data_IF_888396142218
#
_entry.id   IF_888396142218
#
_cell.length_a   1.000
_cell.length_b   1.000
_cell.length_c   1.000
_cell.angle_alpha   90.00
_cell.angle_beta   90.00
_cell.angle_gamma   90.00
#
_symmetry.space_group_name_H-M   'P 1'
#
loop_
_entity.id
_entity.type
_entity.pdbx_description
1 polymer ?
#
# COMPACT_ATOMS: atom_id res chain seq x y z
N UNK A 1 47.54 72.09 -28.44
CA UNK A 1 48.37 71.49 -27.96
C UNK A 1 48.64 70.71 -27.15
N UNK A 2 47.54 70.03 -26.22
CA UNK A 2 47.77 69.69 -24.98
C UNK A 2 46.22 68.63 -25.03
N UNK A 3 45.91 67.56 -26.10
CA UNK A 3 45.17 66.77 -25.67
C UNK A 3 45.44 65.37 -26.09
N UNK A 4 47.42 64.75 -25.99
CA UNK A 4 47.07 63.49 -26.27
C UNK A 4 48.42 62.62 -25.55
N UNK A 5 48.02 62.69 -24.09
CA UNK A 5 48.75 61.68 -23.03
C UNK A 5 47.84 61.47 -22.10
N UNK A 6 46.59 60.92 -22.36
CA UNK A 6 46.06 60.44 -21.01
C UNK A 6 44.73 59.45 -22.08
N UNK A 7 45.36 58.29 -22.17
CA UNK A 7 44.52 56.98 -22.72
C UNK A 7 45.27 55.59 -22.79
N UNK A 8 46.12 55.87 -21.95
CA UNK A 8 46.52 54.30 -21.81
C UNK A 8 46.35 53.77 -20.05
N UNK A 9 46.36 54.31 -19.30
CA UNK A 9 46.31 53.93 -18.13
C UNK A 9 44.79 53.64 -17.71
N UNK A 10 44.13 53.14 -17.97
CA UNK A 10 42.72 53.04 -17.77
C UNK A 10 41.94 51.71 -18.23
N UNK A 11 42.32 51.16 -18.73
CA UNK A 11 42.25 49.83 -19.75
C UNK A 11 42.98 47.98 -18.81
N UNK A 12 43.48 48.50 -17.97
CA UNK A 12 43.90 47.25 -17.08
C UNK A 12 43.28 46.96 -15.44
N UNK A 13 42.28 48.01 -15.15
CA UNK A 13 41.84 47.99 -14.07
C UNK A 13 40.62 47.96 -13.83
N UNK A 14 39.76 47.43 -14.72
CA UNK A 14 38.27 47.45 -14.42
C UNK A 14 37.59 45.71 -15.22
N UNK A 15 38.51 45.10 -15.17
CA UNK A 15 38.60 43.51 -15.54
C UNK A 15 39.08 42.71 -14.19
N UNK A 16 39.22 43.31 -13.37
CA UNK A 16 39.73 42.16 -11.92
C UNK A 16 38.18 42.58 -10.93
N UNK A 17 37.10 42.98 -11.34
CA UNK A 17 35.77 43.26 -10.11
C UNK A 17 34.78 42.65 -11.06
N UNK A 18 34.75 42.12 -12.01
CA UNK A 18 33.18 40.83 -12.31
C UNK A 18 33.40 39.18 -12.52
N UNK A 19 34.21 38.86 -11.90
CA UNK A 19 34.39 37.88 -11.74
C UNK A 19 34.80 37.19 -9.97
N UNK A 20 33.63 37.84 -9.68
CA UNK A 20 33.71 37.21 -7.84
C UNK A 20 32.67 37.57 -7.70
N UNK A 21 31.18 37.31 -8.15
CA UNK A 21 29.65 37.82 -8.15
C UNK A 21 29.00 36.37 -8.92
N UNK A 22 29.82 35.42 -9.89
CA UNK A 22 29.13 34.84 -10.12
C UNK A 22 29.84 33.32 -9.87
N UNK A 23 30.38 33.07 -8.79
CA UNK A 23 31.06 32.04 -8.07
C UNK A 23 30.56 31.38 -6.74
N UNK A 24 29.38 31.78 -6.81
CA UNK A 24 28.74 31.68 -5.05
C UNK A 24 27.41 30.49 -4.75
N UNK A 25 26.50 30.56 -6.30
CA UNK A 25 25.13 30.37 -6.13
C UNK A 25 25.08 28.33 -6.55
N UNK A 26 26.21 27.50 -6.74
CA UNK A 26 25.98 26.46 -6.61
C UNK A 26 26.53 25.70 -6.04
N UNK A 27 26.48 25.61 -4.79
CA UNK A 27 27.13 24.62 -3.39
C UNK A 27 25.73 24.31 -2.70
N UNK A 28 24.75 24.88 -3.08
CA UNK A 28 23.80 24.51 -1.97
C UNK A 28 22.23 23.81 -2.38
N UNK A 29 22.67 23.19 -3.61
CA UNK A 29 21.72 22.41 -4.24
C UNK A 29 22.03 20.90 -3.27
N UNK A 30 22.35 21.06 -1.92
CA UNK A 30 22.44 19.60 -1.05
C UNK A 30 20.64 19.03 -2.05
N UNK A 31 20.85 17.48 -2.05
CA UNK A 31 19.70 16.63 -2.51
C UNK A 31 18.80 16.90 -1.64
N UNK A 32 18.63 17.22 -0.86
CA UNK A 32 17.46 17.48 0.34
C UNK A 32 16.40 15.92 0.66
N UNK A 33 17.01 15.23 0.97
CA UNK A 33 16.13 13.77 1.27
C UNK A 33 15.01 14.55 1.30
N UNK A 34 14.01 13.09 0.28
CA UNK A 34 12.71 13.54 0.34
C UNK A 34 11.95 12.89 1.66
N UNK A 35 10.71 13.46 2.16
CA UNK A 35 9.96 12.67 2.97
C UNK A 35 9.99 11.26 2.91
N UNK A 36 10.04 10.14 1.77
CA UNK A 36 9.85 9.15 1.87
C UNK A 36 10.79 8.28 1.93
N UNK A 37 11.93 8.77 1.55
CA UNK A 37 13.16 8.37 1.60
C UNK A 37 13.58 8.37 3.51
N UNK A 38 13.62 10.04 3.81
CA UNK A 38 13.72 9.56 5.57
C UNK A 38 12.67 8.68 6.26
N UNK A 39 11.26 8.54 5.59
CA UNK A 39 10.91 7.39 6.23
C UNK A 39 11.19 6.02 5.99
N UNK A 40 11.71 5.54 4.63
CA UNK A 40 12.27 4.36 4.69
C UNK A 40 13.75 4.09 5.25
N UNK A 41 14.64 5.14 5.51
CA UNK A 41 15.64 4.83 6.07
C UNK A 41 15.31 5.13 7.82
N UNK A 42 14.59 5.95 8.63
CA UNK A 42 13.96 5.65 9.50
C UNK A 42 13.30 4.01 9.88
N UNK A 43 12.62 3.38 8.75
CA UNK A 43 11.71 2.15 9.14
C UNK A 43 12.69 1.10 8.91
N UNK A 44 13.84 1.24 8.22
CA UNK A 44 15.57 0.04 7.88
C UNK A 44 16.28 0.32 9.43
N UNK A 45 16.18 1.69 9.87
CA UNK A 45 16.62 1.63 11.38
C UNK A 45 16.39 0.75 12.28
N UNK A 46 14.70 1.19 12.38
CA UNK A 46 13.82 0.36 13.12
C UNK A 46 14.02 -1.16 13.05
N UNK A 47 13.97 -1.92 11.74
CA UNK A 47 14.37 -2.86 12.03
C UNK A 47 15.27 -3.83 12.22
N UNK A 48 16.51 -2.66 11.99
CA UNK A 48 17.98 -2.79 12.79
C UNK A 48 18.17 -3.23 14.20
N UNK A 49 16.59 -2.04 15.18
CA UNK A 49 16.79 -1.96 16.37
C UNK A 49 17.47 -1.15 17.11
N UNK A 50 17.83 -0.14 16.09
CA UNK A 50 18.37 1.01 16.37
C UNK A 50 17.06 2.33 16.54
N UNK A 51 16.20 2.18 17.78
CA UNK A 51 15.27 2.72 18.09
C UNK A 51 15.32 4.10 18.22
N UNK A 52 16.56 4.78 19.17
CA UNK A 52 16.85 6.62 18.88
C UNK A 52 17.22 6.87 17.35
N UNK A 53 18.04 6.47 17.32
CA UNK A 53 18.48 6.85 15.48
C UNK A 53 17.07 6.61 14.68
N UNK A 54 16.40 5.33 14.80
CA UNK A 54 14.57 5.71 14.48
C UNK A 54 13.98 6.63 14.60
N UNK A 55 13.82 6.97 15.66
CA UNK A 55 13.12 8.06 15.94
C UNK A 55 13.53 9.43 15.74
N UNK A 56 14.80 9.19 15.54
CA UNK A 56 15.11 10.88 15.60
C UNK A 56 14.55 11.14 14.19
N UNK A 57 15.23 9.94 13.01
CA UNK A 57 14.64 9.95 11.72
C UNK A 57 13.65 10.43 10.84
N UNK A 58 12.52 9.51 11.63
CA UNK A 58 11.38 9.64 11.39
C UNK A 58 10.85 11.74 11.89
N UNK A 59 11.47 11.75 12.82
CA UNK A 59 11.62 13.34 13.54
C UNK A 59 12.47 14.21 12.27
N UNK A 60 13.46 14.04 11.77
CA UNK A 60 14.04 14.93 10.63
C UNK A 60 12.63 14.66 9.17
N UNK A 61 12.12 13.44 8.85
CA UNK A 61 10.91 13.43 8.03
C UNK A 61 10.17 14.55 8.08
N UNK A 62 9.17 14.59 9.75
CA UNK A 62 8.78 15.43 10.01
C UNK A 62 8.76 16.94 9.85
N UNK A 63 10.34 17.62 9.77
CA UNK A 63 10.37 18.79 10.05
C UNK A 63 11.23 19.22 8.52
N UNK A 64 11.13 18.09 7.70
CA UNK A 64 11.73 18.21 5.96
C UNK A 64 9.88 18.24 5.34
N UNK A 65 8.92 18.31 5.96
CA UNK A 65 7.43 18.67 5.63
C UNK A 65 6.37 20.12 6.59
N UNK A 66 7.63 20.68 6.92
CA UNK A 66 7.32 21.79 7.92
C UNK A 66 6.30 21.31 9.44
N UNK A 67 6.63 19.86 10.37
CA UNK A 67 6.13 19.23 11.14
C UNK A 67 4.75 18.54 10.91
N UNK A 68 4.96 18.28 9.30
CA UNK A 68 3.23 17.09 9.11
C UNK A 68 4.24 16.16 8.51
N UNK A 69 3.50 14.83 8.40
CA UNK A 69 3.68 13.82 8.91
C UNK A 69 2.71 12.85 8.91
N UNK A 70 2.45 11.61 7.88
CA UNK A 70 1.40 10.66 8.28
C UNK A 70 1.30 10.23 9.04
N UNK A 71 -0.29 9.93 9.82
CA UNK A 71 -0.86 8.95 10.63
C UNK A 71 0.45 7.76 10.94
N UNK A 72 0.62 7.17 10.18
CA UNK A 72 1.23 5.64 10.71
C UNK A 72 2.78 6.25 10.80
N UNK A 73 2.95 6.74 10.07
CA UNK A 73 4.63 7.36 10.17
C UNK A 73 4.91 8.30 11.73
N UNK A 74 3.71 8.52 12.09
CA UNK A 74 3.72 9.34 13.42
C UNK A 74 3.41 8.06 14.48
N UNK A 75 2.73 7.17 14.30
CA UNK A 75 2.73 5.99 15.24
C UNK A 75 4.14 5.37 15.07
N UNK A 76 4.71 4.89 14.40
CA UNK A 76 5.77 3.87 14.05
C UNK A 76 6.82 4.81 14.87
N UNK A 77 6.42 6.41 14.99
CA UNK A 77 7.46 7.01 15.66
C UNK A 77 7.62 6.99 17.06
N UNK A 78 5.93 6.77 17.07
CA UNK A 78 5.85 6.58 19.35
C UNK A 78 6.45 5.58 19.02
N UNK A 79 6.58 4.40 18.77
CA UNK A 79 6.57 3.06 18.80
C UNK A 79 8.39 3.26 19.14
N UNK A 80 9.00 3.87 17.95
CA UNK A 80 10.61 3.91 18.07
C UNK A 80 11.05 4.89 19.16
N UNK A 81 10.17 5.99 19.92
CA UNK A 81 10.58 6.43 20.95
C UNK A 81 10.36 5.97 22.27
N UNK A 82 9.12 5.17 22.12
CA UNK A 82 8.89 4.37 23.15
C UNK A 82 9.68 3.45 23.38
N UNK A 83 10.33 2.24 22.41
CA UNK A 83 11.57 1.33 22.68
C UNK A 83 13.08 2.24 22.80
N UNK A 84 13.25 3.42 22.67
CA UNK A 84 14.20 3.79 22.90
C UNK A 84 13.89 4.82 24.45
N UNK A 85 12.86 4.46 25.15
CA UNK A 85 12.54 4.76 26.42
C UNK A 85 12.35 6.19 26.17
N UNK A 86 12.18 7.06 25.18
CA UNK A 86 12.29 8.23 25.52
C UNK A 86 10.26 8.61 25.91
N UNK A 87 9.84 8.39 26.66
CA UNK A 87 8.63 8.58 27.22
C UNK A 87 7.59 9.83 26.55
N UNK A 88 8.68 10.77 27.00
CA UNK A 88 7.74 12.14 26.44
C UNK A 88 7.34 12.44 24.58
N UNK A 89 8.38 11.96 24.48
CA UNK A 89 8.69 12.12 22.72
C UNK A 89 7.59 10.90 22.20
N UNK A 90 7.51 9.88 22.56
CA UNK A 90 6.78 9.15 22.30
C UNK A 90 5.21 9.76 22.29
N UNK A 91 4.88 10.11 23.74
CA UNK A 91 3.70 10.67 23.86
C UNK A 91 3.46 12.00 23.05
N UNK A 92 4.14 13.20 22.80
CA UNK A 92 3.75 13.97 21.57
C UNK A 92 3.71 13.43 20.71
N UNK A 93 4.11 12.30 20.02
CA UNK A 93 3.21 12.07 18.71
C UNK A 93 2.18 11.33 18.63
N UNK A 94 1.84 10.71 19.83
CA UNK A 94 0.37 9.64 20.15
C UNK A 94 -0.36 10.92 20.26
N UNK A 95 -0.61 12.09 21.08
CA UNK A 95 -1.09 13.37 21.29
C UNK A 95 -1.37 13.93 19.70
N UNK A 96 -0.37 14.01 18.98
CA UNK A 96 -0.52 14.51 17.44
C UNK A 96 -1.64 13.48 17.03
N UNK A 97 -1.38 12.51 16.62
CA UNK A 97 -2.43 11.39 15.79
C UNK A 97 -3.78 11.27 16.49
N UNK A 98 -4.04 11.47 18.17
CA UNK A 98 -5.14 10.99 17.53
C UNK A 98 -6.20 12.27 18.54
N UNK A 99 -5.37 13.91 18.77
CA UNK A 99 -6.38 14.97 18.83
C UNK A 99 -6.33 15.52 17.22
N UNK A 100 -5.32 15.56 16.69
CA UNK A 100 -5.19 15.96 15.11
C UNK A 100 -4.95 15.48 14.22
N UNK A 101 -4.65 14.07 14.02
CA UNK A 101 -5.05 12.91 13.47
C UNK A 101 -6.20 12.06 13.31
N UNK A 102 -7.21 12.02 14.41
CA UNK A 102 -8.34 11.77 14.18
C UNK A 102 -7.65 9.94 14.43
N UNK A 103 -6.76 9.52 14.94
CA UNK A 103 -5.88 8.00 14.58
C UNK A 103 -7.41 7.14 15.43
N UNK A 104 -7.86 5.78 14.59
CA UNK A 104 -9.19 5.20 14.88
C UNK A 104 -8.71 4.07 15.59
N UNK A 105 -7.26 3.34 15.08
CA UNK A 105 -7.21 1.87 15.60
C UNK A 105 -7.36 1.36 16.80
N UNK A 106 -7.71 1.58 17.68
CA UNK A 106 -7.83 1.15 19.14
C UNK A 106 -7.34 0.13 19.43
N UNK A 107 -7.79 -1.36 18.50
CA UNK A 107 -7.27 -2.52 19.17
C UNK A 107 -5.92 -2.65 18.87
N UNK A 108 -5.37 -1.83 17.57
CA UNK A 108 -3.81 -2.26 17.65
C UNK A 108 -2.90 -1.34 18.56
N UNK A 109 -3.05 -0.17 18.56
CA UNK A 109 -2.27 0.72 19.68
C UNK A 109 -2.54 0.24 21.33
N UNK A 110 -4.01 -0.70 21.95
CA UNK A 110 -3.82 -1.47 23.28
C UNK A 110 -3.48 -2.43 23.39
N UNK A 111 -3.06 -3.29 22.04
CA UNK A 111 -2.03 -4.73 21.77
C UNK A 111 -0.86 -4.53 21.27
N UNK A 112 -0.32 -3.45 21.27
CA UNK A 112 1.14 -2.81 20.62
C UNK A 112 2.28 -3.15 21.32
N UNK A 113 2.99 -4.03 21.34
CA UNK A 113 3.88 -4.07 22.93
C UNK A 113 4.87 -3.50 22.22
N UNK A 114 5.53 -2.58 21.63
CA UNK A 114 6.42 -1.67 21.63
C UNK A 114 5.77 -0.44 22.40
N UNK A 115 4.49 -0.12 23.02
CA UNK A 115 4.38 1.25 23.70
C UNK A 115 3.75 0.72 25.19
N UNK A 116 4.09 -0.71 25.19
CA UNK A 116 3.98 -1.18 26.59
C UNK A 116 4.87 -0.39 28.09
N UNK A 117 5.78 0.20 27.67
CA UNK A 117 6.79 1.16 28.50
C UNK A 117 5.44 2.62 29.36
N UNK A 118 4.40 2.74 28.07
CA UNK A 118 3.65 3.36 28.39
C UNK A 118 2.64 3.62 29.10
N UNK A 119 2.23 2.20 29.47
CA UNK A 119 0.94 1.79 30.18
C UNK A 119 0.74 2.16 31.40
N UNK A 120 1.81 2.59 31.94
CA UNK A 120 1.45 2.72 33.79
C UNK A 120 1.54 4.37 33.32
N UNK A 121 2.13 5.26 32.61
CA UNK A 121 2.12 6.91 32.63
C UNK A 121 0.44 6.93 32.85
N UNK A 122 -0.13 8.44 33.24
CA UNK A 122 -1.73 8.88 33.09
C UNK A 122 -2.06 9.25 32.03
N UNK A 123 -0.89 9.60 30.90
CA UNK A 123 -1.04 9.91 29.93
C UNK A 123 -1.64 8.89 28.70
N UNK A 124 -1.24 7.79 29.25
CA UNK A 124 -1.83 6.68 28.44
C UNK A 124 -3.21 6.68 28.26
N UNK A 125 -3.88 6.48 29.55
CA UNK A 125 -5.27 6.79 29.34
C UNK A 125 -5.78 7.65 28.14
N UNK A 126 -5.29 8.97 28.86
CA UNK A 126 -6.02 10.26 28.08
C UNK A 126 -5.44 9.87 26.44
N UNK A 127 -4.95 8.98 25.80
CA UNK A 127 -4.33 8.96 24.17
C UNK A 127 -5.23 8.09 23.80
N UNK A 128 -5.73 7.03 24.77
CA UNK A 128 -6.47 5.97 24.68
C UNK A 128 -8.21 6.16 24.33
N UNK A 129 -8.74 6.87 25.45
CA UNK A 129 -9.94 7.77 25.12
C UNK A 129 -10.21 8.28 24.31
N UNK A 130 -9.00 9.29 24.02
CA UNK A 130 -8.90 10.16 22.41
C UNK A 130 -9.23 8.79 21.30
N UNK A 131 -8.67 7.78 21.04
CA UNK A 131 -8.38 7.41 20.01
C UNK A 131 -9.57 6.49 20.09
N UNK A 132 -10.31 6.07 21.07
CA UNK A 132 -11.99 5.31 21.54
C UNK A 132 -13.00 6.22 20.93
N UNK A 133 -12.61 7.42 21.71
CA UNK A 133 -13.92 8.55 20.47
C UNK A 133 -13.72 8.77 18.81
N UNK A 134 -12.41 8.94 19.18
CA UNK A 134 -12.23 9.22 17.64
C UNK A 134 -12.48 7.97 16.48
N UNK A 135 -12.42 6.38 17.21
CA UNK A 135 -13.30 5.41 16.00
C UNK A 135 -14.72 5.20 16.86
N UNK A 136 -15.42 5.22 17.78
CA UNK A 136 -17.00 5.87 17.92
C UNK A 136 -17.50 6.88 16.56
N UNK A 137 -16.73 8.23 16.66
CA UNK A 137 -17.31 8.97 15.90
C UNK A 137 -16.71 8.56 14.17
N UNK A 138 -15.97 7.58 13.82
CA UNK A 138 -15.85 7.58 12.48
C UNK A 138 -16.72 6.31 12.27
N UNK A 139 -17.53 5.98 13.43
CA UNK A 139 -18.15 4.12 12.87
C UNK A 139 -19.08 4.49 13.34
N UNK A 140 -20.01 6.16 13.71
CA UNK A 140 -21.16 6.32 13.92
C UNK A 140 -22.25 5.95 12.95
N UNK A 141 -21.98 6.35 11.52
CA UNK A 141 -22.77 5.22 10.40
C UNK A 141 -22.76 4.14 10.02
N UNK A 142 -21.67 3.42 11.13
CA UNK A 142 -21.61 1.58 10.84
C UNK A 142 -22.54 1.01 10.93
N UNK A 143 -22.87 0.16 9.58
CA UNK A 143 -24.48 -1.40 9.56
C UNK A 143 -23.83 -2.23 11.20
N UNK A 144 -23.80 -2.00 12.18
CA UNK A 144 -22.56 -2.81 12.97
C UNK A 144 -22.91 -4.64 12.61
N UNK A 145 -24.73 -4.44 12.62
CA UNK A 145 -24.99 -6.08 12.44
C UNK A 145 -24.33 -6.36 11.04
N UNK A 146 -24.37 -5.40 9.95
CA UNK A 146 -23.31 -6.20 8.68
C UNK A 146 -22.43 -6.21 8.46
N UNK A 147 -21.23 -5.23 9.32
CA UNK A 147 -20.05 -5.07 9.55
C UNK A 147 -19.63 -6.64 10.37
N UNK A 148 -20.58 -6.73 11.14
CA UNK A 148 -19.75 -7.99 12.24
C UNK A 148 -20.18 -9.50 11.44
N UNK A 149 -20.82 -9.54 10.05
CA UNK A 149 -21.46 -10.64 9.43
C UNK A 149 -20.21 -9.82 8.38
N UNK A 150 -19.74 -9.08 7.62
CA UNK A 150 -18.65 -8.99 6.81
C UNK A 150 -17.25 -9.32 6.99
N UNK A 151 -17.23 -9.27 8.56
CA UNK A 151 -15.44 -9.70 9.38
C UNK A 151 -15.79 -11.30 9.67
N UNK A 152 -16.72 -11.80 9.64
CA UNK A 152 -16.86 -13.25 10.08
C UNK A 152 -16.59 -14.12 8.54
N UNK A 153 -17.37 -13.30 7.44
CA UNK A 153 -16.65 -13.78 5.94
C UNK A 153 -15.54 -13.39 5.77
N UNK A 154 -15.14 -12.28 6.16
CA UNK A 154 -13.60 -12.39 5.92
C UNK A 154 -12.73 -13.32 6.65
N UNK A 155 -12.88 -13.41 7.92
CA UNK A 155 -12.25 -14.63 8.87
C UNK A 155 -12.17 -16.11 8.01
N UNK A 156 -13.60 -16.58 7.61
CA UNK A 156 -13.64 -18.09 6.52
C UNK A 156 -12.79 -17.70 5.13
N UNK A 157 -13.21 -16.70 5.01
CA UNK A 157 -12.50 -16.33 3.08
C UNK A 157 -10.90 -16.29 3.35
N UNK A 158 -10.52 -15.49 4.16
CA UNK A 158 -8.95 -15.72 4.48
C UNK A 158 -8.44 -16.62 5.38
N UNK A 159 -8.63 -17.48 6.39
CA UNK A 159 -8.14 -17.93 7.32
C UNK A 159 -7.14 -19.18 6.70
N UNK A 160 -8.30 -19.93 6.00
CA UNK A 160 -7.40 -21.09 5.45
C UNK A 160 -6.30 -20.81 4.26
N UNK A 161 -6.36 -19.86 3.37
CA UNK A 161 -5.50 -18.81 2.34
C UNK A 161 -4.37 -18.73 3.12
N UNK A 162 -4.46 -18.15 4.19
CA UNK A 162 -2.90 -17.72 4.86
C UNK A 162 -2.58 -19.11 5.54
N UNK A 163 -2.98 -20.38 5.55
CA UNK A 163 -2.05 -21.89 5.73
C UNK A 163 -1.62 -22.47 4.19
N UNK A 164 -1.78 -21.87 3.44
CA UNK A 164 -1.81 -22.63 2.20
C UNK A 164 -0.03 -22.27 1.94
N UNK A 165 0.56 -21.55 2.27
CA UNK A 165 1.82 -21.80 1.64
C UNK A 165 2.33 -22.51 3.05
N UNK A 166 2.53 -22.72 4.34
CA UNK A 166 2.69 -23.66 5.07
C UNK A 166 2.09 -25.30 5.02
N UNK A 167 1.23 -25.22 3.84
CA UNK A 167 1.06 -26.67 3.88
C UNK A 167 1.53 -26.63 2.42
N UNK A 168 1.94 -25.55 1.63
CA UNK A 168 2.86 -26.11 0.06
C UNK A 168 4.00 -26.55 0.46
N UNK A 169 4.50 -25.92 1.35
CA UNK A 169 6.36 -25.39 2.25
C UNK A 169 6.82 -27.66 2.61
N UNK A 170 5.60 -27.61 3.41
CA UNK A 170 5.53 -29.19 3.87
C UNK A 170 4.98 -30.43 3.27
N UNK A 171 4.10 -29.97 2.43
CA UNK A 171 3.91 -31.25 1.67
C UNK A 171 3.74 -31.54 0.03
N UNK A 172 3.81 -30.70 -0.48
CA UNK A 172 3.95 -29.89 -1.38
C UNK A 172 2.91 -29.73 -2.49
N UNK A 173 2.73 -29.03 -3.87
CA UNK A 173 1.39 -28.14 -4.07
C UNK A 173 0.16 -29.52 -4.74
N UNK A 174 0.66 -30.48 -5.16
CA UNK A 174 0.16 -31.65 -5.45
C UNK A 174 -0.15 -32.69 -4.70
N UNK A 175 0.13 -32.15 -3.17
CA UNK A 175 0.29 -33.15 -2.36
C UNK A 175 -2.07 -33.60 -1.82
N UNK A 176 -2.18 -34.38 -1.63
CA UNK A 176 -3.43 -34.63 -0.71
C UNK A 176 -3.95 -33.70 -0.19
N UNK A 177 -3.29 -33.39 1.32
CA UNK A 177 -3.32 -32.05 2.01
C UNK A 177 -3.92 -31.08 1.28
N UNK A 178 -3.03 -30.85 0.47
CA UNK A 178 -2.79 -29.14 -0.62
C UNK A 178 -4.73 -29.13 -1.07
N UNK A 179 -4.88 -30.46 -1.42
CA UNK A 179 -5.90 -30.76 -2.31
C UNK A 179 -7.13 -30.62 -1.34
N UNK A 180 -6.90 -31.18 -0.24
CA UNK A 180 -8.26 -31.12 0.67
C UNK A 180 -8.25 -29.51 1.42
N UNK A 181 -7.45 -29.04 1.33
CA UNK A 181 -7.20 -27.94 1.71
C UNK A 181 -7.87 -26.80 0.58
N UNK A 182 -7.57 -27.13 -0.73
CA UNK A 182 -8.29 -26.00 -1.41
C UNK A 182 -10.08 -26.72 -1.98
N UNK A 183 -9.95 -27.78 -1.20
CA UNK A 183 -11.70 -28.46 -1.41
C UNK A 183 -12.31 -27.75 -0.30
N UNK A 184 -11.71 -27.43 0.99
CA UNK A 184 -12.30 -26.98 2.02
C UNK A 184 -12.34 -25.30 2.04
N UNK A 185 -11.15 -24.58 1.46
CA UNK A 185 -11.73 -22.99 0.55
C UNK A 185 -12.35 -22.98 -0.28
N UNK A 186 -12.45 -23.71 -1.15
CA UNK A 186 -13.83 -23.73 -2.46
C UNK A 186 -15.06 -23.91 -1.69
N UNK A 187 -15.43 -25.04 -0.08
CA UNK A 187 -16.57 -24.75 -0.25
C UNK A 187 -17.00 -23.53 1.12
N UNK A 188 -15.97 -22.99 1.68
CA UNK A 188 -16.28 -21.81 2.35
C UNK A 188 -16.43 -20.85 1.40
N UNK A 189 -16.07 -20.58 0.53
CA UNK A 189 -16.08 -19.80 -1.01
C UNK A 189 -17.65 -19.46 -1.57
N UNK A 190 -18.18 -21.09 -1.89
CA UNK A 190 -19.66 -20.71 -1.72
C UNK A 190 -20.31 -20.31 -1.10
N UNK A 191 -20.27 -20.53 0.43
CA UNK A 191 -21.27 -20.33 1.87
C UNK A 191 -20.75 -18.78 1.28
N UNK A 192 -20.02 -18.23 1.96
CA UNK A 192 -19.21 -16.79 1.24
C UNK A 192 -20.15 -15.94 0.73
N UNK A 193 -20.15 -16.70 -0.63
CA UNK A 193 -20.75 -15.63 -1.98
C UNK A 193 -21.96 -15.85 -1.69
N UNK A 194 -22.60 -16.92 -1.11
CA UNK A 194 -24.15 -16.61 -1.26
C UNK A 194 -24.63 -15.25 -0.04
N UNK A 195 -23.81 -15.08 1.36
CA UNK A 195 -23.99 -14.07 1.45
C UNK A 195 -23.99 -12.73 1.37
N UNK A 196 -22.51 -12.34 0.48
CA UNK A 196 -22.23 -11.46 -0.43
C UNK A 196 -23.20 -10.70 -1.43
N UNK A 197 -23.34 -12.18 -2.62
CA UNK A 197 -24.53 -12.07 -3.13
C UNK A 197 -25.93 -11.45 -2.98
N UNK A 198 -26.32 -12.03 -2.08
CA UNK A 198 -27.85 -11.07 -1.04
C UNK A 198 -27.38 -9.64 -0.82
N UNK A 199 -26.23 -9.55 -0.30
CA UNK A 199 -25.89 -7.97 0.34
C UNK A 199 -25.76 -7.20 -1.02
N UNK A 200 -25.19 -7.43 -1.96
CA UNK A 200 -24.88 -7.22 -3.04
C UNK A 200 -26.22 -6.82 -4.14
N UNK A 201 -27.15 -7.63 -3.94
CA UNK A 201 -28.18 -7.63 -4.41
C UNK A 201 -29.40 -6.46 -3.99
N UNK A 202 -29.46 -6.76 -2.74
CA UNK A 202 -29.83 -6.29 -2.15
C UNK A 202 -30.12 -4.35 -1.97
N UNK A 203 -28.49 -4.27 -1.64
CA UNK A 203 -27.95 -3.38 -0.93
C UNK A 203 -27.00 -2.49 -1.83
N UNK A 204 -26.35 -2.93 -2.88
CA UNK A 204 -25.18 -2.38 -3.88
C UNK A 204 -23.70 -2.82 -3.38
N UNK A 205 -23.10 -1.79 -3.70
CA UNK A 205 -21.63 -1.90 -2.91
C UNK A 205 -21.44 -0.80 -1.98
N UNK A 206 -21.67 -1.26 -0.62
CA UNK A 206 -21.55 0.21 0.37
C UNK A 206 -20.45 0.17 0.46
N UNK A 207 -20.30 1.68 0.69
CA UNK A 207 -19.11 2.54 0.79
C UNK A 207 -18.46 2.11 2.33
N UNK A 208 -17.16 2.25 2.84
CA UNK A 208 -16.26 2.25 3.89
C UNK A 208 -17.09 2.75 5.21
N UNK A 209 -17.71 4.12 5.25
CA UNK A 209 -18.36 5.10 5.65
C UNK A 209 -20.06 3.93 6.26
N UNK A 210 -19.71 2.96 5.78
CA UNK A 210 -21.38 2.35 6.16
C UNK A 210 -21.15 0.61 6.79
N UNK A 211 -19.90 0.38 5.94
CA UNK A 211 -19.37 -1.27 6.34
C UNK A 211 -17.68 -1.06 7.00
N UNK A 212 -17.44 0.21 6.98
CA UNK A 212 -15.49 0.19 6.94
C UNK A 212 -14.94 -0.28 6.27
N UNK A 213 -13.64 -0.04 5.79
CA UNK A 213 -12.35 -0.48 4.77
C UNK A 213 -12.68 -2.08 4.90
N UNK A 214 -12.29 -2.88 6.14
CA UNK A 214 -12.70 -4.47 5.83
C UNK A 214 -13.88 -4.74 5.06
N UNK A 215 -15.32 -4.38 5.54
CA UNK A 215 -16.05 -4.87 4.83
C UNK A 215 -15.99 -4.59 3.54
N UNK A 216 -15.54 -3.15 3.37
CA UNK A 216 -15.44 -3.52 1.18
C UNK A 216 -14.13 -4.09 0.80
N UNK A 217 -13.29 -4.29 1.92
CA UNK A 217 -12.67 -5.30 1.36
C UNK A 217 -13.09 -6.81 1.18
N UNK A 218 -13.88 -7.23 2.17
CA UNK A 218 -14.72 -8.68 2.33
C UNK A 218 -15.44 -8.35 0.54
N UNK A 219 -16.24 -7.34 0.41
CA UNK A 219 -16.77 -7.60 -0.61
C UNK A 219 -16.48 -8.21 -2.00
N UNK A 220 -15.14 -7.49 -2.06
CA UNK A 220 -13.93 -7.54 -3.34
C UNK A 220 -13.57 -9.10 -3.17
N UNK A 221 -12.81 -9.28 -1.97
CA UNK A 221 -12.60 -10.39 -1.80
C UNK A 221 -13.23 -11.84 -2.27
N UNK A 222 -14.38 -12.11 -1.57
CA UNK A 222 -15.50 -13.29 -2.17
C UNK A 222 -16.14 -12.97 -3.70
N UNK A 223 -16.19 -11.76 -4.29
CA UNK A 223 -16.22 -11.36 -6.02
C UNK A 223 -14.75 -12.05 -6.51
N UNK A 224 -13.74 -11.23 -6.18
CA UNK A 224 -12.84 -11.70 -6.91
C UNK A 224 -12.33 -13.27 -6.77
N UNK A 225 -12.89 -14.08 -5.42
CA UNK A 225 -13.12 -15.65 -5.50
C UNK A 225 -13.94 -16.17 -6.58
N UNK A 226 -15.09 -15.82 -6.73
CA UNK A 226 -16.05 -16.29 -7.66
C UNK A 226 -15.67 -16.37 -9.21
N UNK A 227 -16.92 -17.73 -9.45
CA UNK A 227 -16.83 -17.51 -10.89
C UNK A 227 -16.55 -16.58 -11.95
N UNK A 228 -16.44 -16.44 -13.28
CA UNK A 228 -16.84 -15.59 -14.08
C UNK A 228 -17.74 -15.26 -14.66
N UNK A 229 -18.72 -16.17 -14.48
CA UNK A 229 -20.32 -15.35 -14.42
C UNK A 229 -20.66 -14.03 -13.65
N UNK A 230 -20.37 -15.16 -12.21
CA UNK A 230 -20.46 -14.39 -11.18
C UNK A 230 -19.88 -12.46 -11.14
N UNK A 231 -18.26 -12.69 -11.43
CA UNK A 231 -17.45 -11.34 -11.83
C UNK A 231 -17.74 -10.53 -12.84
N UNK A 232 -18.39 -11.45 -13.69
CA UNK A 232 -18.82 -10.27 -15.01
C UNK A 232 -20.59 -9.25 -14.79
N UNK A 233 -21.16 -10.36 -13.70
CA UNK A 233 -22.57 -9.92 -12.93
C UNK A 233 -21.92 -8.55 -12.25
N UNK A 234 -21.14 -8.82 -10.81
CA UNK A 234 -20.74 -7.52 -10.39
C UNK A 234 -19.62 -6.60 -10.84
N UNK A 235 -18.80 -7.02 -11.56
CA UNK A 235 -18.14 -5.95 -12.11
C UNK A 235 -18.47 -4.27 -12.40
N UNK A 236 -19.60 -4.53 -12.97
CA UNK A 236 -20.12 -2.86 -13.44
C UNK A 236 -20.63 -2.15 -12.40
N UNK A 237 -20.89 -3.44 -11.65
CA UNK A 237 -21.37 -2.06 -9.97
C UNK A 237 -20.14 -1.91 -9.14
N UNK A 238 -19.23 -2.53 -9.43
CA UNK A 238 -17.68 -2.41 -8.59
C UNK A 238 -17.38 -0.59 -9.36
N UNK A 239 -17.46 -1.18 -10.65
CA UNK A 239 -17.11 -0.17 -10.96
C UNK A 239 -17.66 1.47 -11.06
N UNK A 240 -18.82 1.40 -11.07
CA UNK A 240 -20.29 2.16 -10.17
C UNK A 240 -19.18 2.68 -8.71
N UNK A 241 -19.18 1.76 -7.89
CA UNK A 241 -18.70 2.44 -6.72
C UNK A 241 -17.37 3.10 -6.27
N UNK A 242 -16.46 2.14 -7.46
CA UNK A 242 -15.03 3.09 -7.26
C UNK A 242 -15.37 4.91 -8.00
N UNK A 243 -15.87 5.10 -8.88
CA UNK A 243 -16.80 6.19 -9.22
C UNK A 243 -17.01 7.14 -8.20
N UNK A 244 -17.80 6.65 -7.14
CA UNK A 244 -18.24 7.36 -5.87
C UNK A 244 -17.46 7.30 -4.85
N UNK A 245 -16.46 7.02 -5.13
CA UNK A 245 -15.14 6.52 -3.68
C UNK A 245 -15.81 5.66 -2.68
N UNK A 246 -16.81 4.57 -3.13
CA UNK A 246 -17.55 3.59 -2.19
C UNK A 246 -16.33 2.09 -2.66
N UNK A 247 -15.58 1.95 -3.28
CA UNK A 247 -14.57 0.77 -3.54
C UNK A 247 -13.25 1.59 -3.89
N UNK A 248 -11.62 0.84 -3.58
CA UNK A 248 -11.05 1.06 -3.98
C UNK A 248 -10.17 0.69 -5.14
N UNK A 249 -9.80 1.61 -6.45
CA UNK A 249 -9.55 1.60 -7.56
C UNK A 249 -8.38 0.10 -7.70
N UNK A 250 -7.63 -0.19 -6.98
CA UNK A 250 -6.60 -1.09 -6.99
C UNK A 250 -7.40 -2.22 -6.88
N UNK A 251 -8.31 -2.38 -6.00
CA UNK A 251 -9.30 -3.88 -5.66
C UNK A 251 -9.89 -3.89 -7.37
N UNK A 252 -10.45 -2.57 -7.96
CA UNK A 252 -10.99 -3.08 -9.06
C UNK A 252 -10.08 -3.10 -10.48
N UNK A 253 -8.93 -2.79 -10.47
CA UNK A 253 -8.21 -3.29 -11.29
C UNK A 253 -7.72 -4.64 -11.54
N UNK A 254 -7.65 -5.36 -10.03
CA UNK A 254 -7.69 -6.99 -9.96
C UNK A 254 -9.05 -7.38 -10.40
N UNK A 255 -10.25 -7.28 -9.96
CA UNK A 255 -11.32 -7.91 -10.45
C UNK A 255 -11.37 -7.84 -12.39
N UNK A 256 -10.92 -6.65 -12.68
CA UNK A 256 -10.60 -6.40 -14.13
C UNK A 256 -9.47 -7.27 -14.78
N UNK A 257 -8.74 -7.50 -14.48
CA UNK A 257 -7.78 -8.09 -14.83
C UNK A 257 -8.24 -9.91 -14.73
N UNK A 258 -8.79 -9.70 -14.02
CA UNK A 258 -9.27 -11.48 -13.36
C UNK A 258 -10.28 -11.76 -14.80
N UNK A 259 -11.28 -11.09 -14.77
CA UNK A 259 -12.06 -11.27 -15.67
C UNK A 259 -11.99 -11.09 -17.45
N UNK A 260 -10.67 -10.19 -17.44
CA UNK A 260 -10.23 -9.89 -19.04
C UNK A 260 -9.49 -11.30 -19.40
N UNK A 261 -8.99 -11.98 -18.29
CA UNK A 261 -8.49 -13.41 -18.55
C UNK A 261 -9.11 -14.51 -18.58
N UNK A 262 -10.30 -14.23 -17.98
CA UNK A 262 -11.22 -15.62 -17.62
C UNK A 262 -12.28 -15.22 -18.80
N UNK A 263 -12.48 -13.94 -19.76
CA UNK A 263 -12.73 -14.11 -21.17
C UNK A 263 -11.85 -14.33 -22.13
N UNK A 264 -10.69 -14.95 -22.02
CA UNK A 264 -9.30 -14.95 -23.28
C UNK A 264 -8.89 -13.68 -23.51
N UNK A 265 -9.27 -12.85 -22.65
CA UNK A 265 -8.31 -11.43 -23.55
C UNK A 265 -7.32 -11.91 -22.29
N UNK A 266 -6.31 -10.36 -22.83
CA UNK A 266 -5.51 -9.40 -21.68
C UNK A 266 -5.97 -8.96 -20.59
N UNK A 267 -5.10 -9.37 -19.59
CA UNK A 267 -5.29 -8.49 -18.63
C UNK A 267 -4.74 -6.78 -18.71
N UNK A 268 -4.65 -5.99 -17.57
CA UNK A 268 -4.63 -4.19 -18.33
C UNK A 268 -3.31 -3.80 -17.36
N UNK A 269 -3.81 -4.54 -16.02
CA UNK A 269 -2.68 -4.01 -14.83
C UNK A 269 -1.45 -5.07 -14.62
N UNK A 270 -1.69 -6.04 -14.81
CA UNK A 270 -0.13 -7.07 -14.11
C UNK A 270 -0.68 -7.98 -13.43
N UNK A 271 -1.64 -7.66 -12.77
CA UNK A 271 -2.31 -8.43 -11.50
C UNK A 271 -2.51 -9.94 -11.57
N UNK A 272 -2.52 -10.98 -12.39
CA UNK A 272 -2.77 -11.75 -12.37
C UNK A 272 -1.40 -12.86 -12.73
N UNK A 273 -0.73 -13.30 -12.00
CA UNK A 273 0.48 -14.26 -12.27
C UNK A 273 0.07 -15.48 -12.16
N UNK A 274 0.76 -16.39 -13.61
CA UNK A 274 1.00 -17.72 -13.77
C UNK A 274 1.90 -18.36 -13.08
N UNK A 275 1.88 -19.47 -12.67
CA UNK A 275 3.05 -20.43 -12.18
C UNK A 275 3.42 -21.73 -13.58
N UNK A 276 4.34 -21.49 -13.90
CA UNK A 276 4.35 -23.05 -14.99
C UNK A 276 4.70 -24.02 -14.10
N UNK A 277 4.25 -25.26 -14.45
CA UNK A 277 4.03 -26.14 -13.47
C UNK A 277 5.12 -27.08 -13.89
N UNK A 278 5.73 -26.97 -15.31
CA UNK A 278 7.09 -27.74 -15.73
C UNK A 278 8.63 -27.13 -15.13
N UNK A 279 8.27 -25.94 -15.08
CA UNK A 279 9.83 -24.98 -14.68
C UNK A 279 9.73 -24.92 -13.70
N UNK A 280 8.04 -24.60 -12.21
CA UNK A 280 8.34 -23.91 -10.76
C UNK A 280 8.65 -22.19 -11.30
N UNK A 281 8.40 -21.90 -12.43
CA UNK A 281 9.04 -19.99 -12.80
C UNK A 281 7.69 -19.34 -12.76
N UNK A 282 7.30 -18.29 -11.73
CA UNK A 282 6.12 -17.73 -11.77
C UNK A 282 6.48 -16.37 -13.18
N UNK A 283 5.48 -15.90 -13.70
CA UNK A 283 5.14 -15.34 -15.18
C UNK A 283 4.15 -14.17 -14.68
N UNK A 284 4.21 -12.68 -15.87
CA UNK A 284 2.90 -12.18 -15.94
C UNK A 284 1.90 -13.12 -16.66
N UNK A 285 0.54 -13.17 -16.68
CA UNK A 285 -0.32 -13.81 -17.67
C UNK A 285 -0.78 -12.70 -18.64
N UNK A 286 -1.20 -12.61 -19.99
CA UNK A 286 -1.12 -11.88 -21.02
C UNK A 286 -1.52 -10.36 -20.43
N UNK A 287 -0.79 -9.78 -21.13
CA UNK A 287 -0.72 -8.69 -20.57
C UNK A 287 -0.99 -7.19 -22.21
N UNK A 288 -1.78 -6.79 -21.85
CA UNK A 288 -2.67 -5.37 -22.92
C UNK A 288 -1.31 -4.64 -22.24
N UNK A 289 -0.57 -3.93 -23.48
CA UNK A 289 -0.18 -2.70 -23.96
C UNK A 289 1.26 -3.06 -22.72
N UNK A 290 2.07 -3.59 -22.74
CA UNK A 290 3.02 -4.04 -21.55
C UNK A 290 3.87 -2.64 -21.00
N UNK A 291 4.26 -1.54 -22.38
CA UNK A 291 5.10 -0.72 -22.12
C UNK A 291 4.39 0.26 -21.84
N UNK A 292 2.87 0.58 -21.17
CA UNK A 292 2.27 1.52 -20.65
C UNK A 292 1.56 1.47 -19.09
N UNK A 293 1.85 -0.17 -19.01
CA UNK A 293 1.39 -1.03 -17.69
C UNK A 293 1.50 -0.27 -16.87
N UNK A 294 2.66 0.50 -16.32
CA UNK A 294 2.80 1.32 -15.04
C UNK A 294 2.16 2.89 -14.98
N UNK A 295 2.01 3.70 -16.27
CA UNK A 295 0.76 4.54 -16.12
C UNK A 295 -0.55 4.21 -16.11
N UNK A 296 -1.14 2.97 -16.54
CA UNK A 296 -2.80 2.28 -15.74
C UNK A 296 -2.38 1.84 -14.49
N UNK A 297 -1.37 1.46 -13.76
CA UNK A 297 -1.12 1.18 -12.27
C UNK A 297 -1.42 2.30 -11.81
N UNK A 298 -0.79 3.35 -11.53
CA UNK A 298 -0.80 4.71 -11.29
C UNK A 298 -1.97 4.80 -11.13
N UNK A 299 -2.72 5.39 -12.51
CA UNK A 299 -4.18 5.10 -12.48
C UNK A 299 -4.92 4.68 -11.20
N UNK A 300 -4.84 3.81 -10.71
CA UNK A 300 -5.17 2.76 -9.81
C UNK A 300 -4.95 2.40 -8.79
N UNK A 301 -4.19 3.56 -8.28
CA UNK A 301 -3.67 3.58 -7.32
C UNK A 301 -2.42 2.24 -6.66
N UNK A 302 -2.30 1.40 -8.20
CA UNK A 302 -1.28 0.57 -7.67
C UNK A 302 0.21 1.09 -8.00
N UNK A 303 1.17 -0.05 -6.95
CA UNK A 303 2.21 0.57 -7.62
C UNK A 303 3.25 0.18 -8.70
N UNK A 304 4.42 0.27 -9.00
CA UNK A 304 4.82 0.03 -10.37
C UNK A 304 4.76 -1.45 -10.28
N UNK A 305 4.40 -2.11 -11.87
CA UNK A 305 4.77 -3.54 -11.78
C UNK A 305 6.53 -4.10 -11.37
N UNK A 306 7.18 -3.75 -11.67
CA UNK A 306 8.62 -4.41 -11.03
C UNK A 306 8.25 -4.48 -9.49
N UNK A 307 8.26 -3.68 -8.86
CA UNK A 307 7.74 -3.70 -7.38
C UNK A 307 7.13 -4.39 -6.92
N UNK A 308 5.77 -4.64 -7.88
CA UNK A 308 4.78 -5.89 -7.46
C UNK A 308 5.16 -6.84 -7.67
N UNK A 309 5.81 -7.62 -9.18
CA UNK A 309 6.52 -8.63 -9.41
C UNK A 309 7.36 -9.27 -8.60
N UNK A 310 8.20 -8.64 -7.98
CA UNK A 310 9.82 -8.77 -7.00
C UNK A 310 9.04 -9.59 -6.10
N UNK A 311 7.66 -10.07 -5.58
CA UNK A 311 7.20 -10.79 -5.02
C UNK A 311 6.95 -12.10 -5.37
N UNK A 312 7.55 -12.17 -6.29
CA UNK A 312 7.57 -13.61 -7.29
C UNK A 312 9.24 -13.62 -7.57
N UNK A 313 9.70 -13.06 -7.65
CA UNK A 313 11.05 -12.94 -7.77
C UNK A 313 11.38 -13.06 -9.51
N UNK A 314 10.24 -11.97 -10.37
CA UNK A 314 10.32 -12.15 -10.94
C UNK A 314 11.11 -10.67 -11.87
N UNK A 315 12.06 -10.68 -12.75
CA UNK A 315 12.30 -9.33 -13.04
C UNK A 315 11.91 -8.82 -14.50
N UNK A 316 11.56 -7.82 -14.48
CA UNK A 316 10.36 -6.88 -15.69
C UNK A 316 11.39 -6.55 -16.68
N UNK A 317 11.12 -7.13 -17.60
CA UNK A 317 11.89 -6.89 -18.99
C UNK A 317 10.65 -6.68 -20.03
N UNK A 318 10.54 -5.27 -19.96
CA UNK A 318 9.04 -5.58 -21.39
C UNK A 318 9.66 -5.48 -22.41
N UNK A 319 10.69 -5.56 -22.96
CA UNK A 319 10.91 -6.02 -24.62
C UNK A 319 11.14 -7.66 -24.71
N UNK A 320 11.31 -8.45 -23.46
CA UNK A 320 11.93 -9.52 -23.45
C UNK A 320 9.75 -10.74 -22.95
N UNK A 321 9.49 -9.59 -22.35
CA UNK A 321 7.76 -9.95 -22.40
C UNK A 321 7.44 -10.32 -23.72
N UNK A 322 7.43 -8.65 -24.44
CA UNK A 322 6.92 -8.62 -25.54
C UNK A 322 7.01 -9.95 -26.88
N UNK A 323 8.20 -10.41 -26.78
CA UNK A 323 9.17 -11.51 -27.54
C UNK A 323 8.32 -13.01 -27.08
N UNK A 324 7.78 -13.03 -25.44
CA UNK A 324 7.62 -14.10 -25.04
C UNK A 324 6.03 -14.48 -24.68
N UNK A 325 5.41 -13.38 -25.05
CA UNK A 325 3.68 -13.31 -24.95
C UNK A 325 2.96 -14.21 -25.71
N UNK A 326 3.51 -14.77 -26.88
CA UNK A 326 2.88 -15.53 -28.16
C UNK A 326 2.90 -16.68 -27.11
N UNK A 327 4.16 -17.35 -26.69
CA UNK A 327 4.25 -18.54 -26.00
C UNK A 327 3.24 -18.94 -24.56
N UNK A 328 3.28 -17.17 -24.29
CA UNK A 328 2.26 -17.53 -22.56
C UNK A 328 1.09 -17.69 -23.35
N UNK A 329 0.79 -16.93 -24.26
CA UNK A 329 -0.73 -16.99 -24.90
C UNK A 329 -1.19 -18.17 -25.05
N UNK A 330 -0.49 -19.01 -25.94
CA UNK A 330 -0.32 -20.44 -26.12
C UNK A 330 -0.32 -21.46 -24.88
N UNK A 331 0.22 -21.08 -23.78
CA UNK A 331 0.10 -21.78 -22.41
C UNK A 331 -1.47 -22.00 -21.81
N UNK A 332 -2.05 -20.80 -22.41
CA UNK A 332 -3.54 -20.10 -21.56
C UNK A 332 -4.56 -20.65 -22.12
N UNK A 333 -4.55 -21.47 -23.68
CA UNK A 333 -4.94 -22.17 -24.26
C UNK A 333 -5.39 -23.54 -24.05
N UNK A 334 -4.26 -24.59 -23.20
CA UNK A 334 -4.35 -25.90 -23.07
C UNK A 334 -5.15 -25.96 -21.74
#
# INVERSE_FOLDING_TARGET
MLKIFKLEFMKKSVLLTALWLLGISSVFAQNQQTYSELVNEAWGLYESKNFQESAEKYSEAFKSKGDKGAINDRYNAACSWALAKEIDSSFVQLFRISEKGNYTNYSHITTDSDLSILHSDKRWNEVINLVKVNKEKAEANFDKPLVAILDSVYKYDQGLRMQANTVYDKYGRDSQETKDLWKSIAENDSLNLIIVKKILDERGWLGADIIGNQGNTTLFLVIQHADLKTQEKYLPMMREAVKKGNARPSALALLEDRVALGQGKRQLYGSQIGLDRESGVYYVLPLEDPENVDKRRAAMELGDLQDYVSNWNIVWDVEKYIKELPDIEAKQKK
#
